data_IF_923540332143
#
_entry.id   IF_923540332143
#
_cell.length_a   1.000
_cell.length_b   1.000
_cell.length_c   1.000
_cell.angle_alpha   90.00
_cell.angle_beta   90.00
_cell.angle_gamma   90.00
#
_symmetry.space_group_name_H-M   'P 1'
#
loop_
_entity.id
_entity.type
_entity.pdbx_description
1 polymer ?
#
# COMPACT_ATOMS: atom_id res chain seq x y z
N UNK A 1 -57.47 -42.88 10.90
CA UNK A 1 -56.63 -41.61 11.01
C UNK A 1 -55.51 -41.63 11.47
N UNK A 2 -54.55 -41.68 10.41
CA UNK A 2 -53.22 -41.66 11.08
C UNK A 2 -52.54 -40.08 10.96
N UNK A 3 -52.34 -39.05 11.82
CA UNK A 3 -52.02 -37.95 11.35
C UNK A 3 -50.28 -38.31 11.86
N UNK A 4 -49.86 -37.42 9.80
CA UNK A 4 -48.37 -37.77 9.95
C UNK A 4 -47.57 -37.16 10.96
N UNK A 5 -46.49 -37.89 11.56
CA UNK A 5 -45.50 -37.26 12.29
C UNK A 5 -44.59 -37.22 11.68
N UNK A 6 -44.48 -37.12 10.46
CA UNK A 6 -43.04 -37.09 9.74
C UNK A 6 -42.73 -35.50 8.75
N UNK A 7 -44.23 -35.24 8.88
CA UNK A 7 -44.09 -33.93 7.56
C UNK A 7 -43.45 -32.75 8.26
N UNK A 8 -43.37 -32.50 9.53
CA UNK A 8 -42.50 -31.54 10.13
C UNK A 8 -41.04 -31.66 10.59
N UNK A 9 -40.83 -32.84 10.69
CA UNK A 9 -39.09 -33.42 10.38
C UNK A 9 -38.60 -33.38 8.94
N UNK A 10 -39.39 -33.48 8.14
CA UNK A 10 -39.22 -33.60 6.74
C UNK A 10 -39.13 -31.79 6.19
N UNK A 11 -39.84 -31.05 6.92
CA UNK A 11 -39.87 -29.58 6.62
C UNK A 11 -38.47 -29.19 7.42
N UNK A 12 -37.91 -29.60 8.44
CA UNK A 12 -36.93 -28.62 8.62
C UNK A 12 -35.57 -28.96 8.48
N UNK A 13 -35.87 -30.69 7.70
CA UNK A 13 -34.32 -31.16 7.04
C UNK A 13 -34.65 -30.41 5.75
N UNK A 14 -35.56 -30.40 5.12
CA UNK A 14 -35.17 -28.90 4.02
C UNK A 14 -34.66 -27.55 4.22
N UNK A 15 -35.49 -27.31 4.88
CA UNK A 15 -34.76 -25.71 5.23
C UNK A 15 -33.72 -25.83 5.70
N UNK A 16 -33.07 -26.83 6.91
CA UNK A 16 -31.70 -27.29 7.27
C UNK A 16 -30.45 -27.37 5.70
N UNK A 17 -30.82 -28.37 5.44
CA UNK A 17 -30.19 -28.09 3.65
C UNK A 17 -29.91 -26.78 2.99
N UNK A 18 -31.24 -26.34 3.32
CA UNK A 18 -31.26 -24.72 2.61
C UNK A 18 -30.07 -23.89 3.26
N UNK A 19 -30.40 -23.66 4.45
CA UNK A 19 -29.51 -23.13 4.61
C UNK A 19 -28.08 -23.50 5.06
N UNK A 20 -27.96 -24.62 4.99
CA UNK A 20 -26.33 -24.78 5.12
C UNK A 20 -26.22 -24.65 3.06
N UNK A 21 -26.49 -25.09 2.36
CA UNK A 21 -26.05 -24.49 1.50
C UNK A 21 -26.15 -23.35 1.08
N UNK A 22 -27.03 -22.16 1.39
CA UNK A 22 -26.10 -20.32 1.28
C UNK A 22 -25.16 -20.22 2.19
N UNK A 23 -25.03 -21.08 3.27
CA UNK A 23 -23.92 -21.13 4.09
C UNK A 23 -22.78 -21.11 3.20
N UNK A 24 -22.46 -22.10 2.60
CA UNK A 24 -21.73 -22.93 2.36
C UNK A 24 -20.77 -21.97 1.09
N UNK A 25 -22.13 -21.36 0.20
CA UNK A 25 -22.03 -21.09 -0.84
C UNK A 25 -21.12 -19.38 -0.58
N UNK A 26 -21.71 -18.67 0.40
CA UNK A 26 -21.38 -17.34 0.98
C UNK A 26 -20.08 -17.75 1.37
N UNK A 27 -19.83 -19.14 2.39
CA UNK A 27 -18.25 -19.02 2.65
C UNK A 27 -17.47 -19.43 1.17
N UNK A 28 -17.89 -19.78 0.26
CA UNK A 28 -16.87 -20.13 -0.70
C UNK A 28 -16.66 -18.51 -1.58
N UNK A 29 -17.29 -17.59 -1.72
CA UNK A 29 -17.72 -16.20 -2.21
C UNK A 29 -16.10 -15.62 -1.51
N UNK A 30 -16.24 -15.81 -0.06
CA UNK A 30 -15.77 -14.72 0.79
C UNK A 30 -14.05 -15.29 0.92
N UNK A 31 -13.92 -16.63 0.50
CA UNK A 31 -12.97 -17.20 0.40
C UNK A 31 -12.24 -16.92 -1.04
N UNK A 32 -12.70 -16.72 -2.00
CA UNK A 32 -12.31 -16.56 -3.34
C UNK A 32 -11.51 -15.25 -3.85
N UNK A 33 -11.39 -14.45 -2.64
CA UNK A 33 -10.75 -12.76 -3.04
C UNK A 33 -9.15 -12.89 -2.53
N UNK A 34 -8.32 -13.80 -2.82
CA UNK A 34 -6.91 -13.52 -2.36
C UNK A 34 -6.24 -12.93 -3.85
N UNK A 35 -6.16 -11.34 -3.88
CA UNK A 35 -5.81 -10.46 -4.72
C UNK A 35 -6.03 -9.36 -4.63
N UNK A 36 -7.24 -9.22 -5.08
CA UNK A 36 -8.27 -7.79 -5.24
C UNK A 36 -8.29 -7.20 -3.85
N UNK A 37 -8.25 -7.15 -3.28
CA UNK A 37 -7.74 -6.61 -1.98
C UNK A 37 -6.35 -5.99 -1.58
N UNK A 38 -5.45 -6.69 -2.36
CA UNK A 38 -3.76 -6.22 -2.19
C UNK A 38 -3.95 -5.13 -3.38
N UNK A 39 -4.47 -5.82 -4.63
CA UNK A 39 -4.71 -4.40 -5.59
C UNK A 39 -4.92 -3.17 -5.48
N UNK A 40 -6.38 -3.30 -4.78
CA UNK A 40 -6.47 -1.64 -4.51
C UNK A 40 -6.34 -1.03 -3.19
N UNK A 41 -5.56 -1.65 -2.53
CA UNK A 41 -4.35 -1.20 -2.12
C UNK A 41 -3.30 -0.52 -2.25
N UNK A 42 -2.93 -1.12 -3.61
CA UNK A 42 -1.87 -0.83 -3.89
C UNK A 42 -2.35 0.29 -5.28
N UNK A 43 -3.54 0.45 -5.35
CA UNK A 43 -4.01 1.45 -6.11
C UNK A 43 -4.41 2.58 -5.52
N UNK A 44 -5.12 2.69 -4.20
CA UNK A 44 -5.22 3.44 -3.35
C UNK A 44 -3.71 4.37 -2.72
N UNK A 45 -2.48 3.49 -2.52
CA UNK A 45 -1.49 3.92 -2.10
C UNK A 45 -0.73 5.20 -2.95
N UNK A 46 -0.93 4.53 -4.53
CA UNK A 46 -0.44 5.32 -5.50
C UNK A 46 -1.27 6.32 -5.63
N UNK A 47 -2.54 6.37 -5.55
CA UNK A 47 -3.25 7.72 -5.86
C UNK A 47 -3.15 8.60 -4.66
N UNK A 48 -2.87 7.98 -3.53
CA UNK A 48 -2.59 9.47 -2.73
C UNK A 48 -1.17 9.98 -2.51
N UNK A 49 -0.32 8.94 -2.74
CA UNK A 49 1.06 9.55 -3.34
C UNK A 49 1.15 10.68 -4.27
N UNK A 50 0.87 10.24 -5.27
CA UNK A 50 1.02 10.77 -6.74
C UNK A 50 0.04 12.20 -6.47
N UNK A 51 -1.61 11.99 -5.60
CA UNK A 51 -2.38 13.38 -5.90
C UNK A 51 -1.77 13.88 -4.91
N UNK A 52 -1.96 13.55 -3.82
CA UNK A 52 -2.76 14.16 -2.47
C UNK A 52 -0.94 14.38 -1.57
N UNK A 53 -0.14 13.49 -1.64
CA UNK A 53 1.07 14.31 -0.75
C UNK A 53 1.92 15.47 -1.18
N UNK A 54 2.51 15.93 -0.31
CA UNK A 54 3.08 17.01 -0.31
C UNK A 54 3.94 17.29 0.61
N UNK A 55 5.12 18.06 0.59
CA UNK A 55 5.58 18.68 -0.98
C UNK A 55 6.20 17.21 -1.68
N UNK A 56 6.75 16.46 -0.99
CA UNK A 56 7.17 15.33 -2.26
C UNK A 56 6.10 14.43 -2.40
N UNK A 57 5.81 14.17 -3.86
CA UNK A 57 5.00 13.00 -4.35
C UNK A 57 5.82 11.81 -5.05
N UNK A 58 5.49 10.74 -4.57
CA UNK A 58 5.85 9.44 -5.39
C UNK A 58 5.46 9.23 -6.32
N UNK A 59 5.68 9.33 -7.48
CA UNK A 59 5.09 9.09 -8.65
C UNK A 59 5.32 7.48 -9.11
N UNK A 60 6.12 6.40 -8.81
CA UNK A 60 6.76 5.38 -9.05
C UNK A 60 7.14 4.85 -8.08
N UNK A 61 7.11 3.61 -7.47
CA UNK A 61 8.07 2.36 -6.32
C UNK A 61 8.11 1.11 -7.33
N UNK A 62 9.90 1.00 -7.01
CA UNK A 62 9.48 -0.78 -7.05
C UNK A 62 10.78 -0.87 -5.77
N UNK A 63 10.57 -2.65 -5.09
CA UNK A 63 11.69 -3.27 -4.35
C UNK A 63 11.80 -4.31 -4.74
N UNK A 64 13.08 -4.41 -4.73
CA UNK A 64 13.75 -5.63 -5.81
C UNK A 64 13.88 -6.79 -4.43
N UNK A 65 14.41 -8.14 -4.64
CA UNK A 65 14.25 -8.70 -3.81
C UNK A 65 15.09 -8.69 -2.86
N UNK A 66 16.05 -8.07 -3.02
CA UNK A 66 17.66 -7.70 -2.31
C UNK A 66 17.01 -6.55 -1.30
N UNK A 67 15.71 -5.74 -1.14
CA UNK A 67 15.04 -4.99 -0.21
C UNK A 67 15.97 -3.73 -0.58
N UNK A 68 16.07 -3.59 -1.82
CA UNK A 68 16.29 -2.14 -2.21
C UNK A 68 15.20 -1.94 -2.87
N UNK A 69 14.72 -0.44 -2.47
CA UNK A 69 13.48 0.25 -3.24
C UNK A 69 13.87 1.20 -4.07
N UNK A 70 13.27 1.76 -5.01
CA UNK A 70 14.07 2.45 -5.99
C UNK A 70 12.18 3.37 -6.60
N UNK A 71 12.07 4.44 -5.98
CA UNK A 71 11.74 5.79 -6.35
C UNK A 71 11.75 7.02 -7.20
N UNK A 72 10.86 6.80 -7.98
CA UNK A 72 10.67 8.29 -8.53
C UNK A 72 9.82 9.29 -8.04
N UNK A 73 10.27 10.31 -7.60
CA UNK A 73 10.05 11.54 -6.42
C UNK A 73 9.84 12.79 -7.38
N UNK A 74 9.10 13.31 -6.98
CA UNK A 74 8.16 14.45 -7.70
C UNK A 74 8.50 15.85 -6.07
N UNK A 75 8.88 17.12 -6.63
CA UNK A 75 8.30 18.21 -6.12
C UNK A 75 7.36 18.73 -6.77
N UNK A 76 6.12 18.22 -5.66
CA UNK A 76 4.87 19.60 -5.62
C UNK A 76 4.43 20.83 -5.26
N UNK A 77 5.67 21.00 -4.68
CA UNK A 77 5.58 22.36 -4.01
C UNK A 77 5.85 23.71 -5.34
N UNK A 78 5.12 24.51 -5.54
CA UNK A 78 4.92 25.57 -6.90
C UNK A 78 5.58 26.35 -5.95
N UNK A 79 6.58 26.91 -5.14
CA UNK A 79 6.76 28.08 -4.06
C UNK A 79 8.42 28.00 -4.46
N UNK A 80 9.08 26.86 -4.44
CA UNK A 80 10.42 26.91 -5.15
C UNK A 80 11.26 25.55 -4.96
N UNK A 81 12.19 25.62 -5.11
CA UNK A 81 12.87 24.50 -4.66
C UNK A 81 13.66 23.80 -3.29
N UNK A 82 13.16 22.46 -3.16
CA UNK A 82 13.09 22.13 -1.90
C UNK A 82 14.36 21.06 -1.98
N UNK A 83 15.01 21.04 -0.70
CA UNK A 83 16.27 20.16 -0.79
C UNK A 83 16.28 19.07 0.22
N UNK A 84 15.82 17.80 -0.17
CA UNK A 84 15.27 16.29 0.22
C UNK A 84 16.94 16.04 1.43
N UNK A 85 16.95 16.10 2.37
CA UNK A 85 18.03 15.56 3.56
C UNK A 85 18.39 14.34 3.75
N UNK A 86 16.75 13.51 3.82
CA UNK A 86 16.75 12.20 4.25
C UNK A 86 15.49 11.46 4.20
N UNK A 87 15.50 10.41 3.69
CA UNK A 87 14.19 9.59 3.79
C UNK A 87 14.57 8.27 4.13
N UNK A 88 13.32 7.99 4.98
CA UNK A 88 13.58 6.71 5.57
C UNK A 88 12.11 5.83 5.10
N UNK A 89 12.33 4.48 4.51
CA UNK A 89 11.19 3.82 4.24
C UNK A 89 11.39 2.34 5.26
N UNK A 90 10.50 2.31 5.81
CA UNK A 90 10.09 0.98 6.80
C UNK A 90 11.51 0.91 8.02
N UNK A 91 12.42 -0.33 7.68
CA UNK A 91 13.86 -0.32 8.09
C UNK A 91 15.33 0.49 7.40
N UNK A 92 14.68 0.95 6.13
CA UNK A 92 15.61 1.13 5.53
C UNK A 92 15.71 2.79 5.30
N UNK A 93 16.86 3.62 5.26
CA UNK A 93 17.19 5.10 5.21
C UNK A 93 18.39 5.34 3.90
N UNK A 94 17.98 6.40 3.23
CA UNK A 94 18.76 6.89 2.43
C UNK A 94 19.22 8.28 3.04
N UNK A 95 20.31 8.51 3.68
CA UNK A 95 20.96 10.02 4.46
C UNK A 95 22.14 9.94 3.98
N UNK A 96 22.74 10.48 2.88
CA UNK A 96 23.25 11.10 2.22
C UNK A 96 23.35 12.23 1.34
N UNK A 97 24.24 13.38 0.93
CA UNK A 97 23.66 14.36 0.08
C UNK A 97 22.41 14.90 0.31
N UNK A 98 22.24 16.06 0.28
CA UNK A 98 20.94 17.28 0.51
C UNK A 98 20.67 16.91 -1.50
N UNK A 99 19.29 16.45 -1.86
CA UNK A 99 19.12 16.13 -3.17
C UNK A 99 17.79 17.40 -3.50
N UNK A 100 18.55 18.26 -4.19
CA UNK A 100 17.27 19.43 -4.36
C UNK A 100 16.71 19.23 -5.49
N UNK A 101 15.06 19.32 -5.53
CA UNK A 101 14.27 19.28 -6.51
C UNK A 101 13.61 20.98 -6.99
N UNK A 102 13.98 21.17 -8.24
CA UNK A 102 12.57 22.58 -8.85
C UNK A 102 11.35 22.26 -8.69
N UNK A 103 10.35 23.24 -8.67
CA UNK A 103 9.24 23.16 -8.95
C UNK A 103 8.87 22.11 -9.89
N UNK A 104 8.32 20.66 -9.62
CA UNK A 104 8.12 19.92 -11.20
C UNK A 104 9.40 18.88 -11.03
N UNK A 105 10.00 19.12 -10.80
CA UNK A 105 11.34 18.41 -10.84
C UNK A 105 11.32 16.78 -10.04
N UNK A 106 11.04 15.75 -11.17
CA UNK A 106 11.40 14.49 -10.57
C UNK A 106 12.56 13.83 -10.80
N UNK A 107 13.13 12.97 -9.67
CA UNK A 107 14.31 12.69 -9.20
C UNK A 107 14.21 11.04 -8.74
N UNK A 108 15.01 9.85 -9.07
CA UNK A 108 15.00 8.75 -9.36
C UNK A 108 16.01 8.85 -7.38
N UNK A 109 15.22 8.11 -6.41
CA UNK A 109 16.22 8.43 -5.24
C UNK A 109 15.87 7.02 -4.48
N UNK A 110 17.19 5.98 -4.15
CA UNK A 110 17.01 4.99 -3.73
C UNK A 110 17.06 4.43 -2.24
N UNK A 111 16.50 3.46 -2.35
CA UNK A 111 16.51 3.56 -0.19
C UNK A 111 16.96 2.04 -0.31
N UNK A 112 18.50 1.40 0.65
CA UNK A 112 18.59 0.32 0.98
C UNK A 112 18.24 -0.57 1.82
N UNK A 113 17.87 -1.56 2.40
CA UNK A 113 17.64 -2.07 3.53
C UNK A 113 16.07 -2.02 3.94
N UNK A 114 14.81 -1.56 3.44
CA UNK A 114 13.75 -1.32 3.21
C UNK A 114 13.18 -2.63 3.83
N UNK A 115 13.37 -3.86 3.52
CA UNK A 115 12.92 -4.99 3.96
C UNK A 115 14.14 -6.15 4.06
N UNK A 116 14.41 -6.89 5.18
CA UNK A 116 15.16 -8.31 4.84
C UNK A 116 14.58 -9.13 3.61
N UNK A 117 14.95 -9.12 2.41
CA UNK A 117 15.19 -10.01 1.22
C UNK A 117 13.97 -10.70 1.04
N UNK A 118 13.05 -9.84 0.58
CA UNK A 118 11.50 -10.16 0.47
C UNK A 118 11.49 -11.06 -0.51
N UNK A 119 10.08 -12.28 -0.84
CA UNK A 119 10.24 -12.56 -1.70
C UNK A 119 9.37 -12.22 -3.08
N UNK A 120 10.33 -12.68 -4.29
CA UNK A 120 9.57 -11.94 -5.48
C UNK A 120 7.80 -12.14 -5.53
N UNK A 121 7.06 -11.24 -5.98
CA UNK A 121 5.64 -11.31 -6.19
C UNK A 121 5.13 -11.40 -4.47
N UNK A 122 6.08 -11.01 -3.65
CA UNK A 122 5.42 -10.95 -1.99
C UNK A 122 4.83 -8.95 -2.44
N UNK A 123 3.73 -9.25 -1.13
CA UNK A 123 2.96 -7.48 -1.21
C UNK A 123 4.15 -6.88 0.28
N UNK A 124 4.67 -5.31 -0.82
CA UNK A 124 5.05 -4.64 0.96
C UNK A 124 4.56 -3.40 1.31
N UNK A 125 4.35 -3.26 2.53
CA UNK A 125 3.27 -2.54 2.96
C UNK A 125 3.86 -1.30 3.89
N UNK A 126 5.15 -0.09 3.30
CA UNK A 126 6.15 0.18 3.96
C UNK A 126 5.69 1.83 4.09
N UNK A 127 6.11 2.38 5.77
CA UNK A 127 5.85 3.48 6.24
C UNK A 127 6.84 4.50 6.08
N UNK A 128 6.40 5.60 4.98
CA UNK A 128 7.70 6.77 4.65
C UNK A 128 7.63 8.20 5.20
N UNK A 129 8.80 8.44 5.68
CA UNK A 129 9.39 9.50 6.77
C UNK A 129 10.45 10.44 5.42
N UNK A 130 9.91 11.67 5.22
CA UNK A 130 11.30 12.33 4.52
C UNK A 130 11.29 13.51 5.19
N UNK A 131 12.53 13.94 5.35
CA UNK A 131 13.20 15.29 6.02
C UNK A 131 13.72 16.21 4.84
N UNK A 132 13.68 17.03 5.17
CA UNK A 132 13.59 18.19 3.99
C UNK A 132 13.74 20.06 4.24
N UNK A 133 14.46 20.15 3.36
CA UNK A 133 14.66 21.85 3.91
C UNK A 133 13.58 23.22 2.95
N UNK A 134 12.79 23.45 3.14
CA UNK A 134 12.30 24.77 2.13
C UNK A 134 13.23 25.30 1.32
N UNK A 135 12.72 26.33 0.35
CA UNK A 135 13.43 27.07 -0.06
C UNK A 135 14.07 28.04 0.90
N UNK A 136 13.49 28.37 2.13
CA UNK A 136 13.17 29.40 2.81
C UNK A 136 14.96 29.00 3.70
N UNK A 137 15.03 27.49 3.73
CA UNK A 137 16.25 27.22 5.10
C UNK A 137 15.58 26.42 6.09
N UNK A 138 14.41 26.83 6.09
CA UNK A 138 13.45 25.59 6.93
C UNK A 138 13.56 24.45 6.95
N UNK A 139 14.11 23.38 8.19
CA UNK A 139 13.99 22.05 8.15
C UNK A 139 12.25 21.66 8.44
N UNK A 140 12.04 20.54 7.57
CA UNK A 140 10.23 20.12 7.43
C UNK A 140 10.38 18.36 7.74
N UNK A 141 9.49 17.66 7.65
CA UNK A 141 9.44 16.90 7.57
C UNK A 141 7.66 16.66 6.89
N UNK A 142 7.87 15.52 6.31
CA UNK A 142 6.30 14.95 5.39
C UNK A 142 6.52 13.30 6.17
N UNK A 143 5.01 12.89 6.65
CA UNK A 143 4.58 11.63 6.54
C UNK A 143 3.48 11.25 5.84
N UNK A 144 3.78 10.51 4.99
CA UNK A 144 2.15 9.37 4.17
C UNK A 144 1.35 9.46 5.49
N UNK A 145 0.08 9.46 4.84
CA UNK A 145 -0.97 9.08 5.63
C UNK A 145 -1.62 7.79 5.38
N UNK A 146 -0.72 7.66 4.18
CA UNK A 146 -0.79 5.81 3.33
C UNK A 146 0.60 5.67 3.58
N UNK A 147 0.75 4.43 3.89
CA UNK A 147 1.79 3.80 3.30
C UNK A 147 2.12 3.18 2.21
N UNK A 148 3.55 3.34 1.29
CA UNK A 148 4.14 2.63 -0.05
C UNK A 148 3.61 0.87 -0.14
N UNK A 149 2.30 1.38 -0.74
CA UNK A 149 2.39 -0.37 -1.41
C UNK A 149 2.48 -1.01 -2.72
N UNK A 150 3.31 -1.76 -2.64
CA UNK A 150 3.29 -2.59 -3.81
C UNK A 150 3.91 -3.84 -4.14
N UNK A 151 4.55 -4.65 -5.00
CA UNK A 151 4.79 -5.92 -5.15
C UNK A 151 6.27 -6.05 -5.68
N UNK A 152 6.99 -6.80 -4.81
CA UNK A 152 8.50 -7.11 -5.13
C UNK A 152 8.49 -7.49 -6.50
N UNK A 153 9.30 -7.26 -7.20
CA UNK A 153 10.10 -7.48 -7.96
C UNK A 153 11.09 -8.80 -8.12
#
# INVERSE_FOLDING_TARGET
>A
MGYMKGQGATEYLVLLAVVLIIALVSIALLGFFPGLASDARITQSNSYWRGEARPFAILEHSVTSGGVMTLIMQNNDATGSIGMTNISIGAGSNGTSTITFAPGESRTVTVSGVASSPASGSVYDLQVNITYTTPNGIAGKQYGAKNVVGKVI
#
